data_IF_137318026078
#
_entry.id   IF_137318026078
#
_cell.length_a   1.000
_cell.length_b   1.000
_cell.length_c   1.000
_cell.angle_alpha   90.00
_cell.angle_beta   90.00
_cell.angle_gamma   90.00
#
_symmetry.space_group_name_H-M   'P 1'
#
loop_
_entity.id
_entity.type
_entity.pdbx_description
1 polymer ?
#
# COMPACT_ATOMS: atom_id res chain seq x y z
N UNK A 1 -19.30 17.64 27.52
CA UNK A 1 -19.12 16.50 27.92
C UNK A 1 -18.06 15.58 27.99
N UNK A 2 -17.79 14.56 28.69
CA UNK A 2 -16.24 14.21 29.14
C UNK A 2 -16.49 13.50 27.40
N UNK A 3 -14.90 13.57 27.29
CA UNK A 3 -14.99 12.82 26.21
C UNK A 3 -14.38 11.84 26.73
N UNK A 4 -14.78 10.44 25.50
CA UNK A 4 -14.93 9.09 26.32
C UNK A 4 -13.63 8.16 26.00
N UNK A 5 -12.81 7.73 26.98
CA UNK A 5 -11.23 7.28 26.43
C UNK A 5 -11.39 5.70 26.70
N UNK A 6 -10.49 5.02 26.06
CA UNK A 6 -10.26 3.94 26.03
C UNK A 6 -9.46 3.68 26.98
N UNK A 7 -9.80 2.82 28.60
CA UNK A 7 -9.24 1.96 29.39
C UNK A 7 -8.94 1.06 29.55
N UNK A 8 -7.96 0.19 30.45
CA UNK A 8 -7.14 -1.18 30.11
C UNK A 8 -8.04 -2.19 30.06
N UNK A 9 -9.37 -1.48 30.98
CA UNK A 9 -10.20 -2.71 31.30
C UNK A 9 -11.02 -3.35 29.36
N UNK A 10 -10.71 -2.29 28.75
CA UNK A 10 -11.37 -2.75 27.37
C UNK A 10 -10.60 -3.65 26.53
N UNK A 11 -9.21 -3.60 27.18
CA UNK A 11 -8.27 -4.96 26.21
C UNK A 11 -8.11 -6.29 27.26
N UNK A 12 -8.80 -6.06 28.63
CA UNK A 12 -8.77 -7.60 29.40
C UNK A 12 -9.25 -8.63 29.42
N UNK A 13 -10.09 -8.89 27.81
CA UNK A 13 -11.03 -9.58 27.59
C UNK A 13 -12.24 -9.80 28.37
N UNK A 14 -12.60 -9.22 29.19
CA UNK A 14 -14.01 -8.62 30.05
C UNK A 14 -15.17 -8.33 29.20
N UNK A 15 -16.14 -7.62 30.52
CA UNK A 15 -17.40 -6.74 29.96
C UNK A 15 -16.86 -5.92 28.98
N UNK A 16 -16.08 -5.28 28.88
CA UNK A 16 -15.50 -3.77 28.65
C UNK A 16 -15.06 -4.44 27.38
N UNK A 17 -14.27 -5.46 26.96
CA UNK A 17 -13.84 -5.77 25.85
C UNK A 17 -14.82 -5.96 24.95
N UNK A 18 -15.64 -6.99 25.50
CA UNK A 18 -17.22 -7.37 24.65
C UNK A 18 -17.89 -6.41 24.52
N UNK A 19 -18.28 -5.15 25.37
CA UNK A 19 -18.87 -4.13 24.71
C UNK A 19 -17.96 -3.38 23.45
N UNK A 20 -16.58 -3.19 23.60
CA UNK A 20 -15.79 -2.49 22.48
C UNK A 20 -16.01 -3.25 21.23
N UNK A 21 -16.04 -4.74 21.00
CA UNK A 21 -16.00 -5.59 20.08
C UNK A 21 -17.40 -5.32 19.67
N UNK A 22 -18.37 -5.30 20.28
CA UNK A 22 -19.67 -5.84 19.96
C UNK A 22 -20.20 -4.12 19.06
N UNK A 23 -19.61 -3.52 19.93
CA UNK A 23 -20.68 -1.57 19.35
C UNK A 23 -19.63 -1.12 18.53
N UNK A 24 -18.71 -1.50 18.31
CA UNK A 24 -17.59 -0.56 17.82
C UNK A 24 -17.08 -1.31 16.75
N UNK A 25 -16.48 -2.88 16.61
CA UNK A 25 -15.68 -3.45 15.79
C UNK A 25 -16.94 -4.15 14.79
N UNK A 26 -17.67 -5.09 15.47
CA UNK A 26 -18.56 -5.81 14.73
C UNK A 26 -19.82 -5.03 13.67
N UNK A 27 -20.00 -3.89 14.06
CA UNK A 27 -21.60 -2.79 14.20
C UNK A 27 -20.87 -2.39 12.56
N UNK A 28 -19.09 -1.84 12.70
CA UNK A 28 -18.42 -1.72 11.41
C UNK A 28 -18.41 -2.37 10.32
N UNK A 29 -18.13 -3.65 10.92
CA UNK A 29 -17.63 -4.30 9.66
C UNK A 29 -18.58 -6.17 9.67
N UNK A 30 -19.66 -5.39 9.81
CA UNK A 30 -20.82 -7.00 10.03
C UNK A 30 -21.04 -7.92 8.53
N UNK A 31 -20.72 -8.83 9.01
CA UNK A 31 -20.94 -9.92 8.01
C UNK A 31 -21.00 -11.91 8.75
N UNK A 32 -21.74 -12.57 8.29
CA UNK A 32 -21.94 -13.60 8.88
C UNK A 32 -21.26 -14.32 9.10
N UNK A 33 -19.65 -13.98 8.97
CA UNK A 33 -18.29 -14.85 9.61
C UNK A 33 -17.74 -13.88 11.05
N UNK A 34 -18.10 -12.65 10.97
CA UNK A 34 -17.42 -11.91 11.79
C UNK A 34 -18.33 -12.17 12.78
N UNK A 35 -19.62 -11.81 12.69
CA UNK A 35 -20.77 -12.02 13.63
C UNK A 35 -21.10 -13.39 15.02
N UNK A 36 -20.25 -14.32 14.60
CA UNK A 36 -20.10 -15.33 15.12
C UNK A 36 -19.12 -15.02 16.34
N UNK A 37 -17.92 -14.27 16.32
CA UNK A 37 -16.97 -14.11 17.12
C UNK A 37 -16.14 -15.81 18.07
N UNK A 38 -16.35 -16.42 16.74
CA UNK A 38 -15.62 -17.58 17.06
C UNK A 38 -13.87 -17.09 17.40
N UNK A 39 -13.12 -18.17 17.84
CA UNK A 39 -11.80 -18.32 18.05
C UNK A 39 -11.43 -17.96 16.75
N UNK A 40 -11.91 -17.92 15.61
CA UNK A 40 -11.82 -17.72 14.33
C UNK A 40 -12.71 -18.01 13.01
N UNK A 41 -12.64 -17.17 11.88
CA UNK A 41 -13.12 -17.15 10.93
C UNK A 41 -13.04 -18.38 9.90
N UNK A 42 -14.20 -18.94 9.63
CA UNK A 42 -13.97 -19.98 9.02
C UNK A 42 -14.98 -19.61 7.42
N UNK A 43 -14.33 -19.95 6.25
CA UNK A 43 -14.55 -18.96 4.76
C UNK A 43 -14.24 -20.17 3.77
N UNK A 44 -15.36 -20.15 2.97
CA UNK A 44 -15.22 -20.96 1.84
C UNK A 44 -14.02 -20.97 0.84
N UNK A 45 -13.03 -22.19 0.75
CA UNK A 45 -11.59 -21.57 0.16
C UNK A 45 -11.71 -21.77 -1.28
N UNK A 46 -11.48 -21.11 -2.25
CA UNK A 46 -11.77 -21.69 -3.95
C UNK A 46 -10.96 -22.78 -3.72
N UNK A 47 -11.13 -23.30 -5.13
CA UNK A 47 -10.12 -24.52 -5.70
C UNK A 47 -8.63 -24.02 -6.17
N UNK A 48 -8.56 -22.99 -6.09
CA UNK A 48 -7.32 -22.09 -6.69
C UNK A 48 -6.08 -21.62 -5.66
N UNK A 49 -4.83 -21.18 -6.21
CA UNK A 49 -3.82 -20.88 -5.54
C UNK A 49 -4.55 -19.50 -4.38
N UNK A 50 -4.07 -19.74 -3.24
CA UNK A 50 -3.94 -18.47 -2.05
C UNK A 50 -2.53 -17.96 -2.24
N UNK A 51 -3.24 -16.72 -2.27
CA UNK A 51 -1.84 -15.54 -2.07
C UNK A 51 -2.32 -15.05 -0.02
N UNK A 52 -1.36 -14.81 0.55
CA UNK A 52 -1.08 -14.49 2.39
C UNK A 52 -0.21 -13.44 2.01
N UNK A 53 -0.56 -12.44 2.86
CA UNK A 53 0.27 -11.36 3.30
C UNK A 53 0.10 -10.89 4.68
N UNK A 54 0.40 -9.82 5.49
CA UNK A 54 0.41 -9.54 6.94
C UNK A 54 1.35 -8.18 6.86
N UNK A 55 0.70 -6.70 7.39
CA UNK A 55 1.75 -6.07 7.55
C UNK A 55 1.06 -5.55 8.60
N UNK A 56 1.97 -4.27 9.25
CA UNK A 56 1.89 -3.47 10.31
C UNK A 56 2.06 -2.01 10.34
N UNK A 57 0.92 -1.29 10.52
CA UNK A 57 1.07 -0.03 10.23
C UNK A 57 0.84 0.65 11.45
N UNK A 58 2.31 1.65 11.75
CA UNK A 58 2.85 2.76 12.88
C UNK A 58 3.03 4.23 12.19
N UNK A 59 2.10 4.51 10.94
CA UNK A 59 2.05 5.97 10.29
C UNK A 59 2.10 6.92 11.85
N UNK A 60 2.82 8.15 11.63
CA UNK A 60 2.76 9.18 12.47
C UNK A 60 2.53 10.48 11.04
N UNK A 61 1.72 11.65 11.26
CA UNK A 61 0.37 11.09 12.65
C UNK A 61 -0.76 10.42 11.72
N UNK A 62 -1.46 9.50 12.76
CA UNK A 62 -2.43 8.73 12.67
C UNK A 62 -3.48 9.39 11.50
N UNK A 63 -3.49 10.51 11.05
CA UNK A 63 -4.94 11.64 10.56
C UNK A 63 -3.44 12.17 9.52
N UNK A 64 -3.86 12.29 7.98
CA UNK A 64 -3.18 13.20 7.56
C UNK A 64 -3.98 13.19 6.02
N UNK A 65 -3.78 14.66 5.61
CA UNK A 65 -4.04 14.63 3.88
C UNK A 65 -4.69 14.00 2.86
N UNK A 66 -6.12 13.27 2.51
CA UNK A 66 -6.06 12.52 1.89
C UNK A 66 -5.59 10.35 2.22
N UNK A 67 -5.80 10.83 4.14
CA UNK A 67 -5.81 9.60 4.79
C UNK A 67 -5.57 9.44 6.18
N UNK A 68 -5.53 8.00 6.72
CA UNK A 68 -5.42 7.99 7.96
C UNK A 68 -4.69 6.74 7.96
N UNK A 69 -4.71 6.11 9.27
CA UNK A 69 -3.79 4.72 9.54
C UNK A 69 -4.77 3.38 9.78
N UNK A 70 -6.54 3.91 9.12
CA UNK A 70 -7.22 2.77 9.15
C UNK A 70 -7.34 2.76 7.49
N UNK A 71 -7.50 3.24 6.78
CA UNK A 71 -7.34 3.67 5.41
C UNK A 71 -5.98 3.19 4.68
N UNK A 72 -5.35 3.21 5.47
CA UNK A 72 -3.44 2.72 5.04
C UNK A 72 -3.64 1.30 5.27
N UNK A 73 -4.26 0.48 6.80
CA UNK A 73 -4.05 -0.35 6.51
C UNK A 73 -4.83 -1.43 5.75
N UNK A 74 -6.00 -1.18 5.28
CA UNK A 74 -6.77 -1.91 4.53
C UNK A 74 -6.15 -2.23 3.08
N UNK A 75 -5.89 -0.42 2.82
CA UNK A 75 -5.37 -0.45 1.19
C UNK A 75 -3.77 -1.09 1.04
N UNK A 76 -3.38 -0.79 2.12
CA UNK A 76 -1.52 -1.75 2.00
C UNK A 76 -1.59 -3.13 1.73
N UNK A 77 -2.29 -3.87 2.43
CA UNK A 77 -2.63 -5.58 2.69
C UNK A 77 -3.51 -5.67 1.82
N UNK A 78 -4.31 -4.74 1.05
CA UNK A 78 -5.06 -5.27 -0.26
C UNK A 78 -4.24 -4.86 -1.59
N UNK A 79 -3.54 -4.21 -1.12
CA UNK A 79 -2.09 -3.72 -2.37
C UNK A 79 -1.20 -5.19 -2.73
N UNK A 80 -0.55 -5.24 -1.60
CA UNK A 80 0.37 -6.60 -1.34
C UNK A 80 0.04 -7.77 -1.95
N UNK A 81 -1.72 -8.59 -1.62
CA UNK A 81 -2.51 -9.03 -2.66
C UNK A 81 -2.46 -9.39 -4.12
N UNK A 82 -2.64 -7.60 -4.08
CA UNK A 82 -2.75 -7.40 -5.61
C UNK A 82 -1.81 -7.24 -6.57
N UNK A 83 -0.45 -7.09 -5.75
CA UNK A 83 0.64 -6.90 -6.89
C UNK A 83 1.28 -8.99 -6.88
N UNK A 84 0.84 -9.86 -6.45
CA UNK A 84 0.41 -11.26 -7.07
C UNK A 84 -0.27 -11.61 -8.19
N UNK A 85 -1.12 -10.71 -8.07
CA UNK A 85 -2.39 -10.64 -9.01
C UNK A 85 -3.73 -11.12 -8.47
N UNK A 86 -3.37 -11.57 -7.28
CA UNK A 86 -4.73 -12.20 -6.48
C UNK A 86 -5.63 -10.95 -6.23
N UNK A 87 -7.26 -11.73 -6.54
CA UNK A 87 -8.17 -11.24 -6.02
C UNK A 87 -8.53 -11.08 -4.28
N UNK A 88 -8.23 -9.95 -3.97
CA UNK A 88 -8.26 -10.07 -2.65
C UNK A 88 -9.76 -10.63 -2.11
N UNK A 89 -10.15 -11.28 -1.06
CA UNK A 89 -11.53 -12.33 0.08
C UNK A 89 -11.69 -11.32 1.59
N UNK A 90 -10.52 -11.54 1.90
CA UNK A 90 -10.69 -11.39 3.09
C UNK A 90 -9.79 -10.93 4.25
N UNK A 91 -9.81 -10.21 5.20
CA UNK A 91 -8.63 -9.23 5.91
C UNK A 91 -8.99 -9.55 7.29
N UNK A 92 -7.94 -9.80 8.49
CA UNK A 92 -8.09 -9.85 9.68
C UNK A 92 -7.64 -8.68 9.93
N UNK A 93 -7.94 -7.95 11.10
CA UNK A 93 -8.11 -6.74 11.89
C UNK A 93 -7.52 -7.22 13.48
N UNK A 94 -6.13 -6.51 13.46
CA UNK A 94 -5.78 -6.29 14.79
C UNK A 94 -5.35 -4.89 15.33
N UNK A 95 -6.19 -4.92 16.76
CA UNK A 95 -5.81 -3.09 16.93
C UNK A 95 -4.95 -3.37 18.31
N UNK A 96 -3.65 -1.90 18.17
CA UNK A 96 -2.72 -2.28 19.56
C UNK A 96 -3.30 -0.57 20.02
N UNK A 97 -4.20 -0.51 21.15
CA UNK A 97 -4.53 0.77 21.38
C UNK A 97 -3.82 1.25 22.76
N UNK A 98 -3.38 2.36 22.47
CA UNK A 98 -2.75 3.13 24.08
C UNK A 98 -3.76 3.72 24.98
N UNK A 99 -3.85 2.82 26.32
CA UNK A 99 -4.68 3.89 27.61
C UNK A 99 -4.75 4.98 27.39
N UNK A 100 -6.16 6.10 27.43
CA UNK A 100 -6.44 7.07 27.05
C UNK A 100 -6.72 7.25 25.49
N UNK A 101 -6.16 6.67 24.56
CA UNK A 101 -6.75 6.94 23.30
C UNK A 101 -8.45 7.77 23.32
N UNK A 102 -8.78 8.42 22.37
CA UNK A 102 -10.05 8.70 22.38
C UNK A 102 -11.14 7.88 21.94
N UNK A 103 -12.38 7.69 21.87
CA UNK A 103 -13.10 6.64 21.50
C UNK A 103 -13.77 7.50 19.59
N UNK A 104 -13.87 8.59 20.41
CA UNK A 104 -14.36 8.96 18.55
C UNK A 104 -13.28 8.98 17.59
N UNK A 105 -11.55 9.26 18.18
CA UNK A 105 -10.52 8.94 16.80
C UNK A 105 -10.71 7.38 16.26
N UNK A 106 -10.91 6.34 17.11
CA UNK A 106 -11.20 4.60 16.95
C UNK A 106 -12.33 4.90 16.25
N UNK A 107 -13.43 5.38 16.36
CA UNK A 107 -14.70 5.41 15.83
C UNK A 107 -14.19 6.12 13.95
N UNK A 108 -13.49 6.89 14.32
CA UNK A 108 -13.37 7.46 12.72
C UNK A 108 -12.50 6.73 11.97
N UNK A 109 -11.16 5.81 12.82
CA UNK A 109 -10.53 5.11 12.26
C UNK A 109 -11.36 3.76 11.55
N UNK A 110 -11.76 3.35 11.98
CA UNK A 110 -12.57 2.21 12.37
C UNK A 110 -13.80 2.65 10.99
N UNK A 111 -14.42 3.76 10.93
CA UNK A 111 -15.27 4.20 9.99
C UNK A 111 -14.21 4.10 8.61
N UNK A 112 -12.89 4.94 8.21
CA UNK A 112 -12.58 4.72 7.47
C UNK A 112 -12.07 3.50 6.45
N UNK A 113 -11.67 2.69 7.50
CA UNK A 113 -10.96 1.33 7.10
C UNK A 113 -12.66 0.57 6.98
N UNK A 114 -13.46 0.64 6.81
CA UNK A 114 -15.22 0.52 6.15
C UNK A 114 -15.05 0.56 5.30
N UNK A 115 -14.89 2.04 4.93
CA UNK A 115 -15.42 2.31 3.62
C UNK A 115 -14.30 2.17 2.48
N UNK A 116 -12.78 2.02 2.92
CA UNK A 116 -11.84 0.96 1.93
C UNK A 116 -11.94 -0.29 2.22
N UNK A 117 -12.67 -0.79 2.77
CA UNK A 117 -13.15 -2.07 2.59
C UNK A 117 -14.38 -2.25 1.36
N UNK A 118 -15.40 -1.49 1.52
CA UNK A 118 -16.54 -1.58 0.71
C UNK A 118 -16.01 -1.05 -0.41
N UNK A 119 -14.73 0.16 -0.88
CA UNK A 119 -14.18 0.28 -2.16
C UNK A 119 -13.38 -1.04 -2.56
N UNK A 120 -12.44 -1.58 -2.13
CA UNK A 120 -11.65 -3.00 -2.44
C UNK A 120 -12.39 -4.32 -2.14
N UNK A 121 -14.02 -4.13 -1.73
CA UNK A 121 -14.82 -5.23 -1.79
C UNK A 121 -14.52 -6.23 -1.34
N UNK A 122 -13.94 -6.21 -0.37
CA UNK A 122 -13.09 -7.09 0.58
C UNK A 122 -13.84 -7.24 2.27
N UNK A 123 -13.61 -8.02 2.84
CA UNK A 123 -14.39 -8.45 4.32
C UNK A 123 -13.30 -8.85 5.29
N UNK A 124 -13.58 -7.70 6.56
CA UNK A 124 -12.65 -7.97 7.49
C UNK A 124 -13.83 -9.02 8.33
N UNK A 125 -12.74 -10.49 8.39
CA UNK A 125 -13.59 -11.40 8.96
C UNK A 125 -13.21 -12.11 10.39
N UNK A 126 -11.74 -11.74 10.80
CA UNK A 126 -11.78 -11.68 12.02
C UNK A 126 -10.92 -10.85 12.95
N UNK A 127 -10.42 -10.84 14.05
CA UNK A 127 -9.29 -9.56 14.52
C UNK A 127 -8.99 -9.82 16.20
N UNK A 128 -8.11 -9.29 16.67
CA UNK A 128 -8.13 -9.29 17.71
C UNK A 128 -8.25 -7.54 18.50
N UNK A 129 -7.80 -7.81 19.33
CA UNK A 129 -7.50 -6.12 20.31
C UNK A 129 -7.17 -6.04 21.53
N UNK A 130 -5.86 -5.82 21.81
CA UNK A 130 -5.18 -5.20 23.06
C UNK A 130 -4.94 -3.63 23.54
N UNK A 131 -5.49 -3.24 24.19
CA UNK A 131 -4.59 -1.95 25.39
C UNK A 131 -3.77 -2.28 26.28
N UNK A 132 -2.47 -1.42 25.57
CA UNK A 132 -1.46 -1.35 26.77
C UNK A 132 -1.59 0.02 27.62
N UNK A 133 -0.93 -0.19 28.47
CA UNK A 133 -0.42 1.10 29.85
C UNK A 133 -0.29 2.75 28.53
N UNK A 134 -0.18 3.77 29.04
CA UNK A 134 -0.26 4.84 28.55
C UNK A 134 1.25 4.80 28.50
N UNK A 135 1.77 5.21 27.49
CA UNK A 135 3.43 5.25 27.63
C UNK A 135 3.55 3.98 27.02
N UNK A 136 3.05 2.69 26.55
CA UNK A 136 3.31 1.56 26.03
C UNK A 136 3.28 1.96 24.61
N UNK A 137 2.66 2.23 23.84
CA UNK A 137 3.16 2.35 22.28
C UNK A 137 2.05 3.88 22.04
N UNK A 138 2.55 4.26 21.08
CA UNK A 138 1.97 5.87 20.43
C UNK A 138 0.55 5.42 19.56
N UNK A 139 -0.47 5.89 20.72
CA UNK A 139 -1.49 6.04 20.36
C UNK A 139 -2.40 4.66 19.61
N UNK A 140 -1.73 4.54 18.87
CA UNK A 140 -3.04 2.96 18.11
C UNK A 140 -1.87 2.80 17.42
N UNK A 141 -1.58 1.08 16.59
CA UNK A 141 -0.96 0.40 15.86
C UNK A 141 -1.87 -0.40 15.21
N UNK A 142 -2.38 -0.26 14.04
CA UNK A 142 -3.02 -1.81 13.07
C UNK A 142 -2.46 -2.68 12.43
N UNK A 143 -2.35 -3.89 13.03
CA UNK A 143 -2.11 -4.88 11.91
C UNK A 143 -2.98 -5.70 10.98
N UNK A 144 -2.96 -5.80 9.87
CA UNK A 144 -3.80 -6.47 8.97
C UNK A 144 -3.38 -7.64 7.99
N UNK A 145 -4.01 -8.70 8.04
CA UNK A 145 -3.66 -9.96 7.13
C UNK A 145 -4.65 -10.10 6.17
N UNK A 146 -4.24 -10.59 5.40
CA UNK A 146 -5.07 -10.96 4.14
C UNK A 146 -4.81 -12.05 3.39
N UNK A 147 -6.07 -12.65 3.05
CA UNK A 147 -6.30 -13.52 2.01
C UNK A 147 -6.88 -13.14 0.73
N UNK A 148 -6.33 -13.89 -0.65
CA UNK A 148 -6.51 -13.52 -1.96
C UNK A 148 -6.28 -14.94 -2.43
N UNK A 149 -7.12 -15.04 -3.74
CA UNK A 149 -7.13 -15.90 -4.53
C UNK A 149 -7.28 -15.56 -5.95
N UNK A 150 -6.06 -16.56 -6.92
CA UNK A 150 -5.27 -15.76 -7.87
C UNK A 150 -6.51 -16.65 -9.31
N UNK A 151 -6.70 -15.76 -10.16
CA UNK A 151 -7.71 -15.85 -11.03
C UNK A 151 -7.26 -17.34 -12.00
N UNK A 152 -5.89 -17.79 -11.78
CA UNK A 152 -5.21 -18.22 -12.84
C UNK A 152 -4.45 -19.13 -11.85
N UNK A 153 -4.47 -21.04 -12.28
CA UNK A 153 -3.10 -21.36 -11.17
C UNK A 153 -1.76 -21.48 -11.66
N UNK A 154 -2.06 -20.89 -13.12
CA UNK A 154 -0.51 -20.76 -14.09
C UNK A 154 0.07 -18.96 -13.43
N UNK A 155 -0.60 -18.13 -13.31
CA UNK A 155 -0.99 -17.05 -12.93
C UNK A 155 0.57 -16.44 -12.09
N UNK A 156 1.73 -16.20 -12.63
CA UNK A 156 2.71 -16.40 -11.77
C UNK A 156 3.44 -15.01 -11.84
N UNK A 157 3.35 -13.27 -11.20
CA UNK A 157 3.98 -12.53 -11.24
C UNK A 157 4.77 -12.69 -9.67
N UNK A 158 6.16 -12.38 -10.32
CA UNK A 158 7.00 -12.29 -9.08
C UNK A 158 8.45 -11.57 -9.60
N UNK A 159 8.94 -11.51 -8.34
CA UNK A 159 10.13 -10.07 -8.25
C UNK A 159 11.32 -10.64 -9.17
N UNK A 160 11.38 -11.86 -9.22
CA UNK A 160 12.75 -12.35 -9.88
C UNK A 160 12.17 -12.85 -11.42
N UNK A 161 11.00 -12.50 -12.11
CA UNK A 161 10.70 -12.96 -13.37
C UNK A 161 10.81 -11.73 -14.54
N UNK A 162 11.26 -10.62 -13.98
CA UNK A 162 11.43 -9.60 -15.14
C UNK A 162 12.72 -9.80 -16.19
N UNK A 163 12.03 -9.67 -17.48
CA UNK A 163 13.16 -10.25 -18.73
C UNK A 163 13.29 -9.21 -19.39
N UNK A 164 14.65 -9.20 -20.19
CA UNK A 164 15.23 -8.09 -21.03
C UNK A 164 13.83 -7.72 -21.76
N UNK A 165 13.88 -6.76 -22.46
CA UNK A 165 12.74 -6.45 -23.50
C UNK A 165 11.33 -5.80 -22.07
N UNK A 166 11.19 -6.12 -21.51
CA UNK A 166 9.96 -5.81 -20.43
C UNK A 166 9.76 -4.24 -20.87
N UNK A 167 9.00 -3.68 -20.40
CA UNK A 167 8.62 -2.18 -20.22
C UNK A 167 8.11 -1.78 -18.42
N UNK A 168 8.61 -1.03 -18.48
CA UNK A 168 8.75 -0.53 -16.91
C UNK A 168 7.50 -0.09 -16.73
N UNK A 169 6.85 0.33 -16.00
CA UNK A 169 5.36 1.16 -15.87
C UNK A 169 5.05 1.25 -14.12
N UNK A 170 4.77 2.54 -14.60
CA UNK A 170 4.05 3.07 -12.95
C UNK A 170 2.44 3.52 -13.19
N UNK A 171 1.55 3.32 -12.40
CA UNK A 171 0.56 3.51 -12.19
C UNK A 171 -0.33 5.28 -11.94
N UNK A 172 0.73 5.99 -11.31
CA UNK A 172 0.64 7.43 -11.79
C UNK A 172 1.61 7.88 -10.75
N UNK A 173 1.65 9.48 -10.71
CA UNK A 173 2.26 10.22 -9.47
C UNK A 173 3.24 9.68 -8.68
N UNK A 174 3.98 10.14 -8.10
CA UNK A 174 4.89 9.20 -7.20
C UNK A 174 5.46 10.40 -5.90
N UNK A 175 5.06 10.18 -4.76
CA UNK A 175 5.58 11.06 -3.77
C UNK A 175 4.75 11.54 -2.94
N UNK A 176 3.16 11.43 -3.45
CA UNK A 176 2.37 12.00 -2.93
C UNK A 176 1.97 11.94 -1.39
N UNK A 177 2.12 10.95 -0.90
CA UNK A 177 1.40 9.89 0.06
C UNK A 177 2.90 10.46 1.19
N UNK A 178 4.04 10.48 0.98
CA UNK A 178 5.39 10.76 2.12
C UNK A 178 5.10 12.39 2.33
N UNK A 179 4.67 13.45 1.36
CA UNK A 179 4.35 14.83 1.09
C UNK A 179 3.62 14.99 2.11
N UNK A 180 1.99 14.36 1.89
CA UNK A 180 1.03 14.72 2.39
C UNK A 180 0.98 14.56 3.86
N UNK A 181 2.10 12.97 4.25
CA UNK A 181 2.28 13.15 5.70
C UNK A 181 2.96 13.96 6.33
N UNK A 182 3.93 13.81 5.78
CA UNK A 182 5.20 15.41 5.92
C UNK A 182 4.51 16.81 6.22
N UNK A 183 3.41 17.09 5.40
CA UNK A 183 2.81 18.41 5.86
C UNK A 183 2.08 18.63 7.37
N UNK A 184 1.72 17.71 7.80
CA UNK A 184 1.31 17.79 9.19
C UNK A 184 2.28 17.44 10.07
N UNK A 185 3.61 17.13 9.97
CA UNK A 185 4.62 16.82 11.18
C UNK A 185 4.82 18.13 12.05
N UNK A 186 4.68 18.54 12.54
CA UNK A 186 5.24 19.90 13.32
C UNK A 186 6.47 19.98 13.32
N UNK A 187 7.29 19.99 12.80
CA UNK A 187 8.59 20.34 12.39
C UNK A 187 8.92 20.97 10.80
N UNK A 188 8.08 20.45 10.33
CA UNK A 188 8.01 20.29 8.77
C UNK A 188 6.53 21.01 8.32
N UNK A 189 5.85 21.85 8.77
CA UNK A 189 4.46 22.26 7.97
C UNK A 189 4.76 23.45 7.07
N UNK A 190 4.39 22.70 6.07
CA UNK A 190 4.24 23.85 4.88
C UNK A 190 3.09 23.69 4.33
N UNK A 191 2.37 24.58 3.62
CA UNK A 191 0.96 24.51 3.07
C UNK A 191 1.34 23.77 1.62
N UNK A 192 0.32 23.19 1.43
CA UNK A 192 0.19 22.26 0.41
C UNK A 192 -0.77 21.35 0.30
N UNK A 193 -1.32 21.62 -0.77
CA UNK A 193 -2.78 21.00 -1.46
C UNK A 193 -3.02 19.31 -1.30
N UNK A 194 -1.38 18.68 -2.11
CA UNK A 194 -1.25 17.34 -2.08
C UNK A 194 -1.93 16.31 -0.68
N UNK A 195 -2.36 15.45 -1.09
CA UNK A 195 -3.05 14.54 -0.65
C UNK A 195 -2.31 13.03 -0.53
N UNK A 196 -2.31 12.49 0.45
CA UNK A 196 -1.98 11.15 -0.05
C UNK A 196 -2.63 10.23 -1.06
N UNK A 197 -2.13 9.56 -1.70
CA UNK A 197 -2.19 8.46 -2.79
C UNK A 197 -3.21 7.46 -2.27
N UNK A 198 -3.19 7.16 -0.93
CA UNK A 198 -3.64 5.80 -0.28
C UNK A 198 -4.74 5.55 -1.06
N UNK A 199 -4.73 4.43 -1.69
CA UNK A 199 -6.02 3.92 -2.30
C UNK A 199 -5.73 1.93 -2.56
N UNK A 200 -7.11 1.21 -2.82
CA UNK A 200 -7.15 -0.02 -2.92
C UNK A 200 -6.20 -0.45 -4.41
N UNK A 201 -5.49 -0.93 -4.94
CA UNK A 201 -4.66 -0.72 -5.80
C UNK A 201 -5.49 -2.58 -6.70
N UNK A 202 -6.52 -3.34 -6.02
CA UNK A 202 -6.92 -4.54 -6.49
C UNK A 202 -7.82 -3.66 -8.05
N UNK A 203 -8.40 -2.55 -7.54
CA UNK A 203 -9.17 -1.82 -8.82
C UNK A 203 -8.35 -1.39 -9.91
N UNK A 204 -6.53 -1.63 -9.87
CA UNK A 204 -6.13 -0.99 -11.00
C UNK A 204 -5.69 -2.16 -11.37
N UNK A 205 -5.17 -3.52 -10.92
CA UNK A 205 -4.63 -4.81 -11.11
C UNK A 205 -5.70 -6.01 -11.75
N UNK A 206 -7.20 -5.77 -11.55
CA UNK A 206 -7.89 -7.15 -11.58
C UNK A 206 -8.78 -6.75 -13.02
N UNK A 207 -8.71 -5.45 -13.64
CA UNK A 207 -9.04 -5.11 -15.32
C UNK A 207 -8.19 -5.95 -15.90
N UNK A 208 -6.56 -5.70 -15.26
CA UNK A 208 -5.57 -6.34 -16.26
C UNK A 208 -5.55 -8.22 -16.63
N UNK A 209 -6.11 -8.59 -15.30
CA UNK A 209 -6.43 -9.88 -14.84
C UNK A 209 -7.75 -10.31 -15.79
N UNK A 210 -8.52 -9.89 -15.58
CA UNK A 210 -10.33 -9.46 -16.47
C UNK A 210 -9.95 -9.89 -18.05
N UNK A 211 -9.14 -8.83 -18.38
CA UNK A 211 -8.61 -8.61 -20.06
C UNK A 211 -7.78 -9.85 -20.53
N UNK A 212 -7.31 -10.76 -19.46
CA UNK A 212 -6.74 -11.96 -20.15
C UNK A 212 -5.11 -11.43 -20.71
N UNK A 213 -4.65 -10.26 -19.76
CA UNK A 213 -3.19 -9.48 -19.57
C UNK A 213 -2.60 -9.87 -18.33
N UNK A 214 -2.71 -10.74 -17.52
CA UNK A 214 -2.22 -11.37 -16.33
C UNK A 214 -0.74 -12.06 -16.91
N UNK A 215 -0.85 -12.85 -17.60
CA UNK A 215 -0.27 -13.40 -18.19
C UNK A 215 1.37 -13.00 -19.07
N UNK A 216 0.99 -11.43 -19.25
CA UNK A 216 2.17 -10.58 -19.72
C UNK A 216 2.72 -9.33 -18.88
N UNK A 217 2.20 -10.10 -17.35
CA UNK A 217 2.79 -9.24 -16.25
C UNK A 217 3.85 -10.14 -15.74
N UNK A 218 5.01 -9.67 -15.33
CA UNK A 218 6.34 -10.31 -15.01
C UNK A 218 6.46 -10.01 -13.49
N UNK A 219 6.85 -9.06 -13.24
CA UNK A 219 6.43 -8.70 -11.83
C UNK A 219 5.90 -7.49 -11.53
N UNK A 220 4.94 -7.55 -10.25
CA UNK A 220 4.82 -5.81 -9.64
C UNK A 220 5.21 -5.92 -8.31
N UNK A 221 5.23 -4.77 -7.91
CA UNK A 221 5.26 -4.15 -6.65
C UNK A 221 5.20 -2.88 -6.43
N UNK A 222 4.44 -2.44 -5.41
CA UNK A 222 4.03 -1.16 -4.93
C UNK A 222 5.02 -0.34 -4.33
N UNK A 223 5.54 0.45 -4.34
CA UNK A 223 6.33 1.40 -4.47
C UNK A 223 6.53 2.01 -2.76
N UNK A 224 6.30 1.66 -1.50
CA UNK A 224 6.37 1.70 -0.55
C UNK A 224 7.55 2.26 0.08
N UNK A 225 7.71 2.03 1.52
CA UNK A 225 9.25 2.41 1.80
C UNK A 225 10.42 2.32 0.78
N UNK A 226 11.14 3.57 0.97
CA UNK A 226 12.21 3.76 -0.32
C UNK A 226 11.72 3.56 -1.59
N UNK A 227 10.09 4.09 -1.74
CA UNK A 227 10.12 4.67 -2.95
C UNK A 227 9.91 2.96 -4.71
N UNK A 228 10.11 3.80 -5.68
CA UNK A 228 9.98 3.67 -6.84
C UNK A 228 12.01 3.16 -6.72
N UNK A 229 12.92 3.85 -6.53
CA UNK A 229 14.27 3.55 -6.49
C UNK A 229 14.61 2.27 -5.64
N UNK A 230 13.80 1.98 -4.59
CA UNK A 230 13.99 0.59 -3.65
C UNK A 230 13.53 -0.52 -4.34
N UNK A 231 12.33 -0.33 -5.08
CA UNK A 231 11.51 -1.78 -5.98
C UNK A 231 12.22 -1.72 -7.37
N UNK A 232 12.80 -0.85 -8.25
CA UNK A 232 13.39 -1.18 -9.28
C UNK A 232 15.01 -2.00 -9.10
N UNK A 233 15.66 -1.50 -7.94
CA UNK A 233 16.84 -2.33 -6.79
C UNK A 233 16.35 -3.28 -6.77
N UNK A 234 15.58 -4.09 -5.99
CA UNK A 234 15.05 -5.33 -6.00
C UNK A 234 14.73 -6.12 -6.82
N UNK A 235 13.86 -5.33 -8.08
CA UNK A 235 13.49 -6.46 -9.41
C UNK A 235 14.77 -6.69 -10.07
N UNK A 236 15.83 -5.22 -10.04
CA UNK A 236 16.98 -5.63 -10.57
C UNK A 236 17.47 -6.85 -10.24
N UNK A 237 18.01 -7.13 -8.92
CA UNK A 237 18.69 -7.90 -8.22
C UNK A 237 17.72 -9.70 -8.21
N UNK A 238 16.71 -9.58 -7.49
CA UNK A 238 15.89 -10.94 -7.91
C UNK A 238 15.76 -11.42 -8.99
N UNK A 239 16.07 -10.62 -10.06
CA UNK A 239 15.79 -11.06 -11.80
C UNK A 239 17.06 -10.98 -12.26
N UNK A 240 17.63 -10.66 -11.98
CA UNK A 240 19.46 -10.68 -12.80
C UNK A 240 19.49 -10.06 -13.67
N UNK A 241 19.01 -8.82 -13.68
CA UNK A 241 19.10 -7.87 -14.66
C UNK A 241 19.19 -6.54 -14.63
N UNK A 242 19.59 -5.88 -15.38
CA UNK A 242 19.54 -4.59 -15.67
C UNK A 242 18.35 -3.30 -15.89
N UNK A 243 18.04 -2.57 -15.22
CA UNK A 243 17.05 -1.41 -15.75
C UNK A 243 17.58 -0.39 -15.86
N UNK A 244 16.65 0.38 -17.10
CA UNK A 244 17.38 2.24 -17.65
C UNK A 244 15.98 2.34 -17.19
N UNK A 245 15.74 3.58 -16.71
CA UNK A 245 14.39 4.67 -16.65
C UNK A 245 14.60 6.10 -17.02
N UNK A 246 13.69 6.71 -17.37
CA UNK A 246 13.92 8.00 -18.22
C UNK A 246 13.02 8.89 -17.18
N UNK A 247 14.16 9.66 -16.75
CA UNK A 247 13.57 10.68 -15.79
C UNK A 247 12.57 12.05 -16.15
N UNK A 248 12.61 11.98 -17.18
CA UNK A 248 11.47 12.90 -17.99
C UNK A 248 10.57 12.02 -17.98
N UNK A 249 10.30 10.90 -18.11
CA UNK A 249 8.86 9.93 -18.13
C UNK A 249 8.15 9.64 -16.60
N UNK A 250 8.90 9.87 -15.78
CA UNK A 250 8.55 9.74 -14.36
C UNK A 250 7.61 10.85 -13.84
N UNK A 251 6.33 10.39 -13.55
CA UNK A 251 4.96 11.33 -13.27
C UNK A 251 5.48 11.74 -11.74
N UNK A 252 5.64 13.00 -11.91
CA UNK A 252 5.74 13.69 -10.57
C UNK A 252 5.50 15.18 -10.47
N UNK A 253 4.13 14.95 -9.60
CA UNK A 253 3.90 16.46 -9.42
C UNK A 253 4.69 18.08 -9.15
N UNK A 254 4.60 19.01 -9.34
CA UNK A 254 5.31 20.22 -9.40
C UNK A 254 5.92 20.76 -8.13
N UNK A 255 4.16 20.10 -7.61
CA UNK A 255 4.13 20.57 -5.65
C UNK A 255 5.20 19.31 -4.82
N UNK A 256 5.04 18.42 -5.28
CA UNK A 256 6.02 17.34 -4.89
C UNK A 256 7.64 17.42 -5.25
N UNK A 257 7.86 17.87 -6.96
CA UNK A 257 8.77 18.12 -7.11
C UNK A 257 9.57 19.64 -6.01
N UNK A 258 8.61 20.59 -5.65
CA UNK A 258 8.91 21.78 -4.92
C UNK A 258 9.09 21.88 -3.26
N UNK A 259 8.19 20.65 -2.84
CA UNK A 259 8.68 19.91 -1.63
C UNK A 259 10.14 19.40 -1.48
N UNK A 260 10.03 18.57 -2.10
CA UNK A 260 11.29 17.22 -2.25
C UNK A 260 12.85 18.76 -2.13
N UNK A 261 12.65 19.68 -3.22
CA UNK A 261 13.79 20.66 -3.39
C UNK A 261 13.87 21.24 -2.11
N UNK A 262 12.87 22.33 -1.46
CA UNK A 262 13.00 22.48 -0.05
C UNK A 262 13.46 21.54 1.09
N UNK A 263 13.35 20.41 0.78
CA UNK A 263 13.57 19.36 2.15
C UNK A 263 14.64 18.55 1.48
N UNK A 264 15.62 18.58 0.35
CA UNK A 264 16.73 17.93 -0.13
C UNK A 264 16.06 16.39 -0.10
N UNK A 265 15.10 16.06 -0.74
CA UNK A 265 14.79 14.68 -0.74
C UNK A 265 15.24 14.52 -2.07
N UNK A 266 14.82 12.79 -2.13
CA UNK A 266 14.62 12.30 -4.22
C UNK A 266 13.44 12.12 -4.33
N UNK A 267 12.57 12.45 -4.85
CA UNK A 267 11.40 12.28 -5.21
C UNK A 267 11.29 10.70 -4.95
N UNK A 268 12.16 9.55 -6.06
CA UNK A 268 12.00 8.33 -6.80
C UNK A 268 12.37 7.84 -5.32
N UNK A 269 12.69 8.25 -3.87
CA UNK A 269 12.78 7.57 -2.81
C UNK A 269 11.72 7.69 -1.99
N UNK A 270 10.71 8.54 -2.16
CA UNK A 270 9.47 8.74 -1.25
C UNK A 270 8.21 7.69 -1.47
N UNK A 271 7.80 7.35 -0.45
CA UNK A 271 7.07 6.22 -0.18
C UNK A 271 5.61 6.69 -0.77
N UNK A 272 4.96 5.79 -1.23
CA UNK A 272 3.62 5.82 -2.26
C UNK A 272 2.75 4.88 -1.66
N UNK A 273 1.13 5.33 -1.21
CA UNK A 273 0.55 3.92 -0.60
C UNK A 273 -0.97 3.82 -1.73
N UNK A 274 -0.81 4.28 -2.91
CA UNK A 274 -2.00 3.71 -3.59
C UNK A 274 -1.50 3.95 -5.11
N UNK A 275 -0.05 3.57 -5.15
CA UNK A 275 0.99 3.04 -6.69
C UNK A 275 1.27 1.97 -6.73
N UNK A 276 1.53 1.59 -7.95
CA UNK A 276 2.34 -0.16 -8.22
C UNK A 276 3.16 0.61 -9.61
N UNK A 277 4.31 -0.53 -9.40
CA UNK A 277 5.26 -0.50 -10.30
C UNK A 277 5.23 -1.89 -11.15
N UNK A 278 4.86 -1.83 -12.61
CA UNK A 278 4.95 -3.27 -13.26
C UNK A 278 5.96 -3.66 -14.09
N UNK A 279 6.17 -4.89 -14.60
CA UNK A 279 7.25 -5.26 -15.62
C UNK A 279 6.46 -6.11 -16.07
N UNK A 280 6.34 -5.71 -17.58
CA UNK A 280 5.14 -6.30 -18.62
C UNK A 280 6.42 -6.56 -20.16
N UNK A 281 5.80 -7.77 -20.69
CA UNK A 281 6.14 -8.17 -21.99
C UNK A 281 5.85 -6.69 -22.73
N UNK A 282 7.23 -6.23 -23.48
CA UNK A 282 7.18 -5.02 -24.07
C UNK A 282 6.65 -4.98 -25.09
N UNK A 283 5.69 -5.83 -26.02
CA UNK A 283 4.50 -5.52 -26.99
C UNK A 283 3.32 -5.67 -26.43
N UNK A 284 2.89 -5.71 -24.87
CA UNK A 284 1.52 -5.63 -24.58
C UNK A 284 1.23 -4.64 -23.32
N UNK A 285 2.89 -4.30 -23.39
CA UNK A 285 3.03 -2.56 -22.33
C UNK A 285 1.72 -2.14 -23.07
N UNK A 286 1.73 -1.36 -24.32
CA UNK A 286 0.71 -0.59 -24.00
C UNK A 286 -0.18 -0.67 -24.08
N UNK A 287 -0.91 -2.03 -24.15
CA UNK A 287 -2.43 -2.82 -24.27
C UNK A 287 -2.57 -2.92 -22.55
N UNK A 288 -1.69 -2.84 -21.57
CA UNK A 288 -1.58 -3.25 -20.23
C UNK A 288 -1.59 -1.76 -19.59
N UNK A 289 -0.81 -0.58 -20.09
CA UNK A 289 -1.19 0.89 -20.01
C UNK A 289 -2.03 1.54 -20.07
N UNK A 290 -3.17 1.33 -21.31
CA UNK A 290 -4.13 1.43 -21.37
C UNK A 290 -5.30 1.10 -20.88
N UNK A 291 -5.36 -0.30 -20.38
CA UNK A 291 -6.20 -0.57 -19.28
C UNK A 291 -5.98 0.12 -17.88
N UNK A 292 -4.82 0.15 -17.45
CA UNK A 292 -4.41 1.03 -16.05
C UNK A 292 -4.78 2.36 -16.27
N UNK A 293 -4.65 2.90 -17.19
CA UNK A 293 -5.35 4.62 -17.76
C UNK A 293 -7.15 4.93 -17.46
N UNK A 294 -7.41 3.77 -17.95
CA UNK A 294 -8.55 3.12 -18.09
C UNK A 294 -9.46 3.25 -16.42
N UNK A 295 -8.42 3.12 -15.63
CA UNK A 295 -8.91 2.86 -14.39
C UNK A 295 -9.28 4.30 -13.37
N UNK A 296 -10.24 4.06 -11.72
CA UNK A 296 -10.00 5.21 -11.18
C UNK A 296 -8.33 6.02 -10.72
N UNK A 297 -7.51 5.04 -10.15
CA UNK A 297 -6.36 5.18 -9.70
C UNK A 297 -5.18 4.87 -10.69
N UNK A 298 -5.66 5.14 -11.90
CA UNK A 298 -4.13 4.52 -13.03
C UNK A 298 -4.24 5.50 -14.05
N UNK A 299 -5.26 6.48 -14.32
CA UNK A 299 -5.23 7.80 -14.95
C UNK A 299 -3.62 8.63 -15.18
N UNK A 300 -2.93 8.26 -14.45
CA UNK A 300 -1.35 8.98 -14.77
C UNK A 300 -0.67 8.08 -15.05
N UNK A 301 -0.96 6.77 -15.41
CA UNK A 301 0.18 5.78 -15.70
C UNK A 301 0.81 6.03 -16.72
N UNK A 302 1.96 5.27 -16.52
CA UNK A 302 3.15 5.69 -17.81
C UNK A 302 3.63 4.32 -17.79
N UNK A 303 4.67 4.27 -19.03
CA UNK A 303 6.08 3.49 -19.05
C UNK A 303 7.05 4.48 -18.70
N UNK A 304 7.59 4.54 -18.10
CA UNK A 304 9.09 4.92 -17.22
C UNK A 304 10.72 4.40 -17.86
N UNK A 305 10.65 3.11 -18.16
CA UNK A 305 11.72 2.80 -18.82
C UNK A 305 11.78 0.98 -19.66
N UNK A 306 12.66 0.37 -19.19
CA UNK A 306 13.09 -1.04 -20.02
C UNK A 306 13.56 -1.48 -19.21
N UNK A 307 14.03 -3.01 -18.98
CA UNK A 307 14.21 -3.86 -19.05
C UNK A 307 15.77 -4.37 -19.91
N UNK A 308 17.29 -4.32 -18.88
CA UNK A 308 17.98 -4.51 -19.74
C UNK A 308 18.84 -5.67 -19.55
N UNK A 309 19.18 -5.89 -20.51
CA UNK A 309 20.58 -7.32 -20.05
C UNK A 309 21.70 -6.86 -19.24
N UNK A 310 22.34 -5.64 -19.37
CA UNK A 310 23.49 -5.81 -18.25
C UNK A 310 23.50 -4.43 -18.12
N UNK A 311 24.12 -3.83 -17.62
CA UNK A 311 24.60 -4.42 -16.03
C UNK A 311 24.06 -4.87 -15.14
N UNK A 312 23.75 -6.62 -14.66
CA UNK A 312 22.79 -6.99 -13.74
C UNK A 312 22.89 -6.31 -12.35
N UNK A 313 21.61 -6.19 -12.16
CA UNK A 313 21.38 -5.18 -10.26
C UNK A 313 21.40 -4.32 -11.03
N UNK A 314 21.48 -3.37 -11.32
CA UNK A 314 22.18 -2.01 -11.64
C UNK A 314 20.78 -1.08 -12.36
N UNK A 315 20.40 -0.26 -11.39
CA UNK A 315 19.24 0.58 -12.03
C UNK A 315 20.15 1.85 -12.95
N UNK A 316 19.96 2.39 -13.81
CA UNK A 316 20.14 3.84 -14.61
C UNK A 316 19.01 4.28 -14.72
N UNK A 317 19.22 5.44 -13.87
CA UNK A 317 18.35 6.90 -14.69
C UNK A 317 19.04 7.70 -15.80
N UNK A 318 18.16 7.40 -17.03
CA UNK A 318 18.94 8.97 -17.60
C UNK A 318 18.04 10.30 -17.19
N UNK A 319 18.88 11.01 -17.17
CA UNK A 319 18.64 12.32 -16.15
C UNK A 319 18.18 13.07 -17.83
N UNK A 320 17.35 13.95 -17.16
CA UNK A 320 16.57 15.18 -18.79
C UNK A 320 17.91 15.93 -19.25
N UNK A 321 18.48 16.07 -18.69
CA UNK A 321 19.89 16.43 -19.51
C UNK A 321 20.75 15.82 -20.79
N UNK A 322 20.28 14.71 -20.57
CA UNK A 322 21.15 13.73 -21.39
C UNK A 322 22.33 13.11 -20.83
N UNK A 323 22.37 13.24 -19.62
CA UNK A 323 23.39 12.11 -18.47
C UNK A 323 22.72 11.38 -18.34
N UNK A 324 23.32 10.02 -17.22
CA UNK A 324 23.27 8.67 -16.80
C UNK A 324 23.64 8.95 -15.52
N UNK A 325 23.14 8.32 -14.50
CA UNK A 325 23.02 7.86 -13.43
C UNK A 325 22.92 6.62 -12.32
N UNK A 326 23.65 5.89 -11.57
CA UNK A 326 22.85 5.12 -10.69
C UNK A 326 22.14 5.28 -10.02
N UNK A 327 20.67 4.72 -9.63
CA UNK A 327 19.64 4.65 -8.92
C UNK A 327 20.46 3.72 -7.56
N UNK A 328 21.07 4.28 -6.91
CA UNK A 328 20.89 2.51 -5.84
C UNK A 328 20.02 2.93 -4.70
N UNK A 329 20.04 1.76 -3.49
CA UNK A 329 19.21 1.85 -2.79
C UNK A 329 19.48 2.72 -1.64
N UNK A 330 18.96 3.08 -0.69
CA UNK A 330 19.17 3.97 0.30
C UNK A 330 19.89 3.29 1.65
N UNK A 331 20.99 3.59 2.34
CA UNK A 331 21.37 2.62 2.93
C UNK A 331 20.41 2.59 4.63
N UNK A 332 19.45 4.05 4.48
CA UNK A 332 18.64 4.16 5.69
C UNK A 332 17.73 4.98 5.03
N UNK A 333 16.41 4.44 5.90
CA UNK A 333 15.05 4.94 5.44
C UNK A 333 15.22 6.63 5.96
N UNK A 334 14.65 7.50 4.96
CA UNK A 334 14.73 9.30 4.96
C UNK A 334 14.02 9.52 6.08
N UNK A 335 13.00 8.65 6.77
CA UNK A 335 11.71 9.28 7.44
C UNK A 335 11.33 8.23 8.64
N UNK A 336 11.04 7.98 9.38
CA UNK A 336 10.67 7.09 10.33
C UNK A 336 9.45 7.16 10.23
N UNK A 337 8.61 6.18 10.18
CA UNK A 337 7.17 6.48 10.59
C UNK A 337 5.86 6.96 9.33
N UNK A 338 6.45 6.38 7.89
CA UNK A 338 5.89 6.88 6.79
C UNK A 338 4.39 5.79 7.17
N UNK A 339 4.57 4.98 7.05
CA UNK A 339 3.28 3.83 7.09
C UNK A 339 2.93 2.73 8.06
#
# INVERSE_FOLDING_TARGET
MEEKRILLAHGSGGRMSRELIERYLVRQFENPMLSLLNDQAVFPAPAQRLAFTTDSYVIDPIFFPGGDIGRLAVCGTVNDLAMSGAVPLYLSCSLIIEEGFLFSDLERILCSMKEACEEAKVQVVTGDTKVVNRGGLDKIFINTSGVGALADDNLMICGHRAQVGDKILVSGFLGDHEIAVLSQRKNLEFITDIRSDSAPLNLVVEPIIQQGLGQYLHAMRDPTRGGLATVLNEIASQSGVGLVIEEALIPIRDEVKGACEIMGFDPLYLANEGKLVAFVEGKKAPEVLSVIRGTKYGQDAQIIGEVVAEPKGVVYLRTSIGGTRILDMLATEQLPRIC
#
